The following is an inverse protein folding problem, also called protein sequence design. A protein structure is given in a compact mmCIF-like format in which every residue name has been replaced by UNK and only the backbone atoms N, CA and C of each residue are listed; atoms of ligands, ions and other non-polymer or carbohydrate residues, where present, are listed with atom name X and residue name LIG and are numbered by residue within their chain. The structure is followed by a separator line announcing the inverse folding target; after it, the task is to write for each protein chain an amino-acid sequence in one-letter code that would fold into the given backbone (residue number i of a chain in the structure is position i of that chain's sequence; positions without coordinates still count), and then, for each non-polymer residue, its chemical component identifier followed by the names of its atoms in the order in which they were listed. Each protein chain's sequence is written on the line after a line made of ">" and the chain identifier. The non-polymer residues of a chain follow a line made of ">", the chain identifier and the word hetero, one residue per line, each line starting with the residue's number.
data_IF_461156056135
#
_entry.id   IF_461156056135
#
_cell.length_a   1.000
_cell.length_b   1.000
_cell.length_c   1.000
_cell.angle_alpha   90.00
_cell.angle_beta   90.00
_cell.angle_gamma   90.00
#
_symmetry.space_group_name_H-M   'P 1'
#
loop_
_entity.id
_entity.type
_entity.pdbx_description
1 polymer ?
#
# COMPACT_ATOMS: atom_id res chain seq x y z
N UNK A 1 -31.93 42.83 16.99
CA UNK A 1 -31.49 42.62 15.50
C UNK A 1 -30.60 41.61 15.39
N UNK A 2 -31.85 39.95 14.82
CA UNK A 2 -31.98 39.57 13.63
C UNK A 2 -30.43 39.71 13.06
N UNK A 3 -30.40 38.70 12.78
CA UNK A 3 -30.36 37.67 11.65
C UNK A 3 -29.95 36.27 11.98
N UNK A 4 -30.62 35.11 12.37
CA UNK A 4 -30.66 34.28 12.23
C UNK A 4 -30.89 33.94 10.72
N UNK A 5 -30.53 32.86 9.89
CA UNK A 5 -30.97 32.51 8.39
C UNK A 5 -30.94 30.75 8.69
N UNK A 6 -32.13 30.42 8.52
CA UNK A 6 -32.74 29.12 8.37
C UNK A 6 -32.92 28.68 6.66
N UNK A 7 -31.85 28.06 6.05
CA UNK A 7 -32.46 27.29 5.14
C UNK A 7 -33.18 26.06 4.97
N UNK A 8 -34.72 25.87 5.47
CA UNK A 8 -35.44 24.99 4.83
C UNK A 8 -35.20 24.86 3.27
N UNK A 9 -35.92 22.88 3.47
CA UNK A 9 -36.30 21.84 2.97
C UNK A 9 -36.51 22.41 1.71
N UNK A 10 -36.50 21.76 0.34
CA UNK A 10 -37.20 21.57 -0.21
C UNK A 10 -36.79 20.57 -1.44
N UNK A 11 -36.87 18.93 -1.68
CA UNK A 11 -36.56 17.96 -2.71
C UNK A 11 -37.72 16.91 -2.99
N UNK A 12 -38.46 16.79 -3.67
CA UNK A 12 -39.33 16.30 -3.93
C UNK A 12 -38.59 14.41 -4.57
N UNK A 13 -39.51 13.35 -3.77
CA UNK A 13 -39.06 12.33 -4.58
C UNK A 13 -39.33 12.05 -5.43
N UNK A 14 -38.18 10.65 -6.12
CA UNK A 14 -38.01 9.66 -7.14
C UNK A 14 -37.86 8.58 -6.70
N UNK A 15 -38.08 7.65 -5.70
CA UNK A 15 -37.50 6.10 -5.76
C UNK A 15 -38.06 5.86 -7.32
N UNK A 16 -37.21 5.30 -8.63
CA UNK A 16 -37.17 4.92 -9.39
C UNK A 16 -37.04 3.20 -8.81
N UNK A 17 -38.14 2.67 -8.21
CA UNK A 17 -37.76 1.08 -8.14
C UNK A 17 -37.59 0.22 -9.67
N UNK A 18 -36.23 -0.01 -9.70
CA UNK A 18 -35.76 -0.89 -10.42
C UNK A 18 -35.33 -2.24 -9.64
N UNK A 19 -36.80 -3.10 -9.53
CA UNK A 19 -36.58 -4.35 -9.59
C UNK A 19 -35.54 -5.40 -10.24
N UNK A 20 -34.64 -6.05 -10.17
CA UNK A 20 -34.13 -7.22 -11.00
C UNK A 20 -34.99 -8.10 -10.62
N UNK A 21 -35.71 -8.77 -11.77
CA UNK A 21 -36.84 -9.91 -11.51
C UNK A 21 -35.05 -11.50 -11.24
N UNK A 22 -34.60 -11.64 -10.27
CA UNK A 22 -34.13 -12.84 -9.70
C UNK A 22 -35.40 -14.09 -10.10
N UNK A 23 -34.82 -14.79 -11.47
CA UNK A 23 -35.19 -15.87 -12.06
C UNK A 23 -34.59 -16.84 -10.57
N UNK A 24 -35.16 -17.91 -9.80
CA UNK A 24 -35.17 -18.66 -9.29
C UNK A 24 -34.48 -19.99 -9.91
N UNK A 25 -33.22 -19.85 -10.05
CA UNK A 25 -32.76 -21.66 -10.56
C UNK A 25 -33.04 -22.33 -9.65
N UNK A 26 -33.59 -23.57 -10.00
CA UNK A 26 -34.09 -25.12 -9.50
C UNK A 26 -32.50 -25.66 -9.13
N UNK A 27 -32.48 -25.52 -7.74
CA UNK A 27 -31.89 -26.59 -6.83
C UNK A 27 -31.72 -27.90 -7.19
N UNK A 28 -31.60 -28.75 -8.18
CA UNK A 28 -32.45 -30.26 -7.95
C UNK A 28 -31.92 -30.71 -6.87
N UNK A 29 -32.54 -30.36 -5.76
CA UNK A 29 -32.18 -32.16 -4.28
C UNK A 29 -32.67 -32.86 -5.03
N UNK A 30 -31.69 -34.22 -5.47
CA UNK A 30 -31.95 -35.57 -5.08
C UNK A 30 -31.61 -35.38 -3.80
N UNK A 31 -32.66 -36.71 -3.04
CA UNK A 31 -32.33 -37.60 -2.21
C UNK A 31 -33.58 -38.24 -1.92
N UNK A 32 -33.80 -39.10 -1.70
CA UNK A 32 -34.66 -40.29 -1.07
C UNK A 32 -36.35 -40.14 -1.35
N UNK A 33 -37.24 -41.28 -1.89
CA UNK A 33 -36.80 -42.79 -1.45
C UNK A 33 -38.20 -43.31 -1.31
N UNK A 34 -38.26 -44.38 -1.96
CA UNK A 34 -39.58 -45.59 -1.65
C UNK A 34 -41.01 -44.83 -2.05
N UNK A 35 -41.34 -45.53 -2.77
CA UNK A 35 -42.42 -46.69 -2.79
C UNK A 35 -42.55 -47.75 -3.98
N UNK A 36 -42.64 -48.58 -3.45
CA UNK A 36 -42.92 -49.93 -3.92
C UNK A 36 -44.59 -50.11 -4.57
N UNK A 37 -44.09 -50.46 -5.86
CA UNK A 37 -44.99 -51.36 -6.43
C UNK A 37 -45.16 -52.10 -7.45
N UNK A 38 -45.19 -53.67 -7.43
CA UNK A 38 -44.77 -54.49 -8.10
C UNK A 38 -45.52 -54.61 -9.20
N UNK A 39 -45.37 -54.94 -10.77
CA UNK A 39 -46.55 -55.96 -11.56
C UNK A 39 -45.05 -56.29 -12.83
N UNK A 40 -45.33 -57.70 -12.08
CA UNK A 40 -44.82 -58.44 -12.81
C UNK A 40 -44.69 -58.33 -14.86
N UNK A 41 -43.46 -58.33 -15.65
CA UNK A 41 -43.03 -58.97 -17.16
C UNK A 41 -42.24 -59.44 -17.65
N UNK A 42 -42.13 -60.39 -17.75
CA UNK A 42 -40.74 -61.52 -18.52
C UNK A 42 -39.60 -60.47 -19.01
N UNK A 43 -38.84 -61.79 -19.20
CA UNK A 43 -37.45 -61.24 -19.32
C UNK A 43 -37.14 -61.35 -21.26
N UNK A 44 -36.50 -60.26 -21.78
CA UNK A 44 -35.84 -60.15 -23.35
C UNK A 44 -36.02 -58.67 -23.80
N UNK A 45 -34.68 -58.13 -23.87
CA UNK A 45 -34.29 -57.52 -24.58
C UNK A 45 -33.00 -56.59 -24.38
N UNK A 46 -32.06 -56.73 -25.28
CA UNK A 46 -30.90 -55.26 -25.00
C UNK A 46 -31.35 -54.90 -25.89
N UNK A 47 -30.77 -53.09 -25.46
CA UNK A 47 -30.82 -52.18 -26.68
C UNK A 47 -29.51 -52.40 -27.37
N UNK A 48 -29.75 -52.22 -28.55
CA UNK A 48 -27.88 -52.09 -28.71
C UNK A 48 -27.76 -50.39 -28.70
N UNK A 49 -26.09 -49.83 -28.77
CA UNK A 49 -25.76 -48.68 -27.73
C UNK A 49 -26.35 -47.81 -29.69
N UNK A 50 -26.79 -46.57 -29.01
CA UNK A 50 -27.41 -45.80 -30.36
C UNK A 50 -26.55 -44.95 -30.78
N UNK A 51 -26.17 -45.11 -32.13
CA UNK A 51 -25.02 -43.96 -32.89
C UNK A 51 -24.94 -42.63 -32.83
N UNK A 52 -26.14 -42.32 -32.02
CA UNK A 52 -26.30 -40.39 -31.82
C UNK A 52 -25.52 -40.41 -30.53
N UNK A 53 -25.88 -41.23 -29.74
CA UNK A 53 -24.67 -40.63 -28.37
C UNK A 53 -23.13 -39.94 -28.89
N UNK A 54 -22.83 -41.04 -29.50
CA UNK A 54 -20.94 -40.55 -29.74
C UNK A 54 -20.63 -39.22 -30.45
N UNK A 55 -21.45 -38.56 -31.18
CA UNK A 55 -20.73 -37.31 -32.05
C UNK A 55 -20.95 -36.15 -30.94
N UNK A 56 -22.01 -36.18 -29.87
CA UNK A 56 -22.21 -35.29 -28.95
C UNK A 56 -20.52 -35.13 -27.65
N UNK A 57 -20.32 -35.70 -27.78
CA UNK A 57 -19.06 -35.63 -26.84
C UNK A 57 -17.81 -35.50 -27.48
N UNK A 58 -17.57 -35.65 -28.76
CA UNK A 58 -16.04 -34.80 -29.79
C UNK A 58 -16.13 -33.34 -30.19
N UNK A 59 -17.09 -32.73 -30.40
CA UNK A 59 -17.39 -31.69 -30.66
C UNK A 59 -17.30 -30.44 -29.74
N UNK A 60 -17.73 -30.74 -28.56
CA UNK A 60 -17.40 -29.95 -26.67
C UNK A 60 -15.66 -29.49 -27.10
N UNK A 61 -14.71 -30.57 -26.64
CA UNK A 61 -13.79 -30.44 -26.20
C UNK A 61 -12.75 -30.20 -27.69
N UNK A 62 -13.01 -30.32 -28.85
CA UNK A 62 -12.17 -28.99 -29.69
C UNK A 62 -12.30 -27.74 -29.56
N UNK A 63 -13.83 -27.61 -29.61
CA UNK A 63 -13.78 -25.71 -29.12
C UNK A 63 -13.45 -25.02 -28.14
N UNK A 64 -13.09 -26.03 -26.76
CA UNK A 64 -12.50 -25.91 -25.67
C UNK A 64 -10.77 -25.60 -26.43
N UNK A 65 -10.04 -26.31 -26.62
CA UNK A 65 -9.35 -26.63 -27.26
C UNK A 65 -8.32 -25.28 -28.21
N UNK A 66 -9.80 -24.87 -29.18
CA UNK A 66 -9.32 -23.28 -30.29
C UNK A 66 -9.60 -22.12 -29.38
N UNK A 67 -9.97 -22.15 -28.51
CA UNK A 67 -10.31 -20.93 -27.45
C UNK A 67 -9.31 -20.54 -26.56
N UNK A 68 -7.87 -21.80 -26.59
CA UNK A 68 -6.87 -21.41 -26.07
C UNK A 68 -5.81 -20.56 -26.84
N UNK A 69 -5.82 -20.95 -27.98
CA UNK A 69 -5.09 -20.79 -28.91
C UNK A 69 -4.68 -19.42 -29.33
N UNK A 70 -6.02 -18.62 -28.96
CA UNK A 70 -6.62 -17.37 -29.54
C UNK A 70 -6.50 -16.09 -28.79
N UNK A 71 -5.77 -16.19 -27.88
CA UNK A 71 -5.13 -15.13 -27.17
C UNK A 71 -4.24 -13.87 -28.04
N UNK A 72 -5.43 -13.35 -28.94
CA UNK A 72 -4.86 -12.46 -29.83
C UNK A 72 -3.60 -11.68 -28.98
N UNK A 73 -2.19 -11.14 -30.21
CA UNK A 73 -1.37 -10.48 -30.27
C UNK A 73 -2.73 -9.14 -30.66
N UNK A 74 -2.69 -8.55 -29.97
CA UNK A 74 -3.64 -7.49 -30.10
C UNK A 74 -2.74 -6.70 -30.43
N UNK A 75 -2.70 -5.60 -31.43
CA UNK A 75 -1.72 -4.70 -31.86
C UNK A 75 -1.55 -3.69 -31.05
N UNK A 76 -0.60 -3.38 -30.38
CA UNK A 76 -0.72 -2.35 -28.95
C UNK A 76 -0.92 -1.15 -29.59
N UNK A 77 -2.03 -0.55 -29.91
CA UNK A 77 -2.24 1.02 -30.29
C UNK A 77 -1.37 1.96 -30.16
N UNK A 78 -1.12 3.37 -30.70
CA UNK A 78 -0.17 4.23 -30.18
C UNK A 78 -0.90 4.74 -28.54
N UNK A 79 -2.00 4.22 -27.95
CA UNK A 79 -2.20 4.50 -26.54
C UNK A 79 -1.46 4.42 -25.83
N UNK A 80 -1.45 3.07 -25.96
CA UNK A 80 -0.50 2.04 -24.80
C UNK A 80 1.39 2.38 -24.98
N UNK A 81 1.93 2.50 -26.20
CA UNK A 81 2.66 3.66 -26.00
C UNK A 81 3.22 4.40 -25.42
N UNK A 82 2.28 5.81 -25.55
CA UNK A 82 2.44 7.02 -24.64
C UNK A 82 2.03 6.44 -22.90
N UNK A 83 1.76 5.67 -22.74
CA UNK A 83 1.10 5.09 -21.37
C UNK A 83 2.65 4.50 -20.90
N UNK A 84 3.32 3.70 -21.76
CA UNK A 84 4.54 3.06 -20.98
C UNK A 84 5.49 4.29 -21.23
N UNK A 85 5.85 5.32 -21.92
CA UNK A 85 6.77 6.22 -21.84
C UNK A 85 6.54 6.87 -20.76
N UNK A 86 4.99 7.44 -20.08
CA UNK A 86 5.13 8.04 -18.97
C UNK A 86 5.67 7.03 -17.83
N UNK A 87 5.07 6.14 -17.57
CA UNK A 87 5.15 5.00 -16.41
C UNK A 87 6.68 5.07 -16.19
N UNK A 88 7.41 4.66 -17.36
CA UNK A 88 9.04 4.72 -17.74
C UNK A 88 9.82 5.78 -17.28
N UNK A 89 9.50 7.19 -17.35
CA UNK A 89 9.72 8.51 -17.28
C UNK A 89 9.88 8.75 -15.56
N UNK A 90 8.05 8.53 -15.33
CA UNK A 90 7.93 8.44 -13.46
C UNK A 90 9.04 7.26 -13.20
N UNK A 91 9.32 6.18 -13.06
CA UNK A 91 9.93 5.17 -12.60
C UNK A 91 11.40 5.56 -12.54
N UNK A 92 11.68 6.00 -13.73
CA UNK A 92 13.20 6.92 -13.52
C UNK A 92 13.12 8.25 -12.62
N UNK A 93 11.98 8.79 -12.60
CA UNK A 93 12.59 10.25 -11.54
C UNK A 93 12.43 10.15 -10.45
N UNK A 94 11.69 8.87 -10.09
CA UNK A 94 12.37 8.15 -8.87
C UNK A 94 13.62 7.33 -8.63
N UNK A 95 14.20 6.50 -9.28
CA UNK A 95 14.67 5.75 -8.98
C UNK A 95 16.32 6.62 -9.41
N UNK A 96 16.43 7.16 -10.14
CA UNK A 96 17.61 8.40 -10.73
C UNK A 96 17.99 9.32 -9.41
N UNK A 97 17.16 10.09 -8.47
CA UNK A 97 16.92 10.52 -7.42
C UNK A 97 17.56 9.92 -6.25
N UNK A 98 16.40 8.55 -5.95
CA UNK A 98 17.02 7.92 -5.14
C UNK A 98 18.69 7.12 -5.00
N UNK A 99 19.00 6.85 -6.21
CA UNK A 99 20.78 6.61 -6.40
C UNK A 99 21.10 7.87 -5.97
N UNK A 100 21.01 9.16 -6.57
CA UNK A 100 21.64 10.19 -5.84
C UNK A 100 21.86 10.40 -4.65
N UNK A 101 20.54 10.45 -3.89
CA UNK A 101 20.59 10.76 -2.31
C UNK A 101 21.50 9.60 -1.58
N UNK A 102 21.85 8.40 -1.88
CA UNK A 102 23.08 7.46 -1.16
C UNK A 102 24.46 7.85 -1.70
N UNK A 103 24.47 8.58 -3.29
CA UNK A 103 25.68 8.96 -2.86
C UNK A 103 26.38 10.68 -2.81
N UNK A 104 25.45 10.91 -2.69
CA UNK A 104 25.97 12.59 -2.41
C UNK A 104 26.73 12.94 -0.94
N UNK A 105 27.09 13.04 -0.97
CA UNK A 105 27.96 13.49 0.38
C UNK A 105 27.28 14.68 1.30
N UNK A 106 26.94 15.68 0.60
CA UNK A 106 26.33 16.47 0.84
C UNK A 106 24.49 16.62 1.45
N UNK A 107 24.46 16.68 2.69
CA UNK A 107 23.01 16.69 3.23
C UNK A 107 22.16 17.04 2.63
N UNK A 108 21.93 18.25 2.32
CA UNK A 108 20.80 19.36 1.57
C UNK A 108 20.96 18.86 0.40
N UNK A 109 22.18 17.91 -0.75
CA UNK A 109 21.45 17.65 -1.94
C UNK A 109 20.94 16.22 -1.89
N UNK A 110 21.36 15.47 -0.99
CA UNK A 110 20.64 14.26 -0.42
C UNK A 110 19.24 14.29 -0.05
N UNK A 111 19.19 15.29 0.61
CA UNK A 111 17.50 16.59 0.78
C UNK A 111 16.96 16.32 -0.31
N UNK A 112 17.42 17.12 -1.19
CA UNK A 112 16.61 17.36 -2.59
C UNK A 112 16.33 16.10 -3.57
N UNK A 113 17.50 15.35 -3.51
CA UNK A 113 17.02 14.04 -4.22
C UNK A 113 16.08 13.18 -3.57
N UNK A 114 15.81 13.63 -2.25
CA UNK A 114 14.53 12.57 -1.45
C UNK A 114 13.02 13.21 -1.98
N UNK A 115 13.32 14.73 -1.90
CA UNK A 115 12.01 15.31 -2.43
C UNK A 115 11.58 14.92 -3.96
N UNK A 116 12.54 14.76 -4.97
CA UNK A 116 12.28 14.22 -6.21
C UNK A 116 11.98 13.03 -6.14
N UNK A 117 12.54 11.88 -5.41
CA UNK A 117 12.05 10.44 -5.19
C UNK A 117 10.65 10.31 -4.90
N UNK A 118 10.33 10.94 -4.24
CA UNK A 118 8.86 11.03 -2.96
C UNK A 118 8.00 11.79 -4.02
N UNK A 119 8.52 12.91 -4.71
CA UNK A 119 7.51 13.56 -5.66
C UNK A 119 7.11 11.99 -7.09
N UNK A 120 8.02 11.46 -7.79
CA UNK A 120 8.03 10.66 -8.32
C UNK A 120 7.26 9.21 -7.83
N UNK A 121 7.39 8.81 -6.88
CA UNK A 121 6.60 7.99 -6.39
C UNK A 121 4.76 8.37 -5.91
N UNK A 122 5.13 9.84 -5.89
CA UNK A 122 3.32 10.46 -5.93
C UNK A 122 2.93 10.26 -6.76
N UNK A 123 3.99 10.62 -8.38
CA UNK A 123 3.31 10.54 -9.57
C UNK A 123 2.91 9.49 -10.11
N UNK A 124 3.58 7.69 -9.45
CA UNK A 124 3.48 6.78 -9.95
C UNK A 124 1.81 6.37 -9.00
N UNK A 125 1.51 6.67 -7.72
CA UNK A 125 0.52 6.35 -7.14
C UNK A 125 -1.12 6.70 -8.06
N UNK A 126 -0.53 8.10 -8.31
CA UNK A 126 -1.62 8.72 -9.46
C UNK A 126 -1.68 8.26 -11.30
N UNK A 127 -0.86 7.63 -11.18
CA UNK A 127 -0.68 7.02 -12.14
C UNK A 127 -1.65 5.44 -12.15
N UNK A 128 -1.30 4.94 -11.01
CA UNK A 128 -1.61 3.75 -10.71
C UNK A 128 -3.34 3.65 -10.15
N UNK A 129 -4.19 5.06 -10.68
CA UNK A 129 -5.08 5.20 -10.27
C UNK A 129 -5.39 5.56 -8.52
N UNK A 130 -4.04 5.40 -7.51
CA UNK A 130 -4.30 6.04 -6.33
C UNK A 130 -4.67 6.89 -5.92
N UNK A 131 -5.58 7.87 -6.24
CA UNK A 131 -5.77 9.23 -5.94
C UNK A 131 -5.36 9.65 -4.54
N UNK A 132 -5.98 9.40 -3.11
CA UNK A 132 -5.84 9.14 -2.07
C UNK A 132 -4.76 8.99 -1.74
N UNK A 133 -3.90 7.98 -2.09
CA UNK A 133 -2.40 7.97 -1.68
C UNK A 133 -1.71 8.64 -2.48
N UNK A 134 -2.03 8.89 -3.38
CA UNK A 134 -1.02 10.13 -4.29
C UNK A 134 -0.95 11.12 -3.64
N UNK A 135 -2.37 11.91 -2.81
CA UNK A 135 -2.41 12.97 -2.45
C UNK A 135 -1.78 13.25 -0.80
N UNK A 136 -2.01 11.88 0.05
CA UNK A 136 -1.74 11.48 1.02
C UNK A 136 0.10 11.94 1.19
N UNK A 137 0.65 11.32 0.08
CA UNK A 137 1.86 11.01 0.19
C UNK A 137 2.48 12.51 -0.32
N UNK A 138 1.91 13.43 -0.75
CA UNK A 138 2.21 14.95 -0.77
C UNK A 138 2.51 15.20 0.16
N UNK A 139 1.75 15.36 1.32
CA UNK A 139 0.85 15.89 2.29
C UNK A 139 1.58 15.49 3.30
N UNK A 140 1.38 14.04 3.67
CA UNK A 140 2.15 13.88 4.96
C UNK A 140 4.09 13.50 4.83
N UNK A 141 4.35 12.99 3.63
CA UNK A 141 5.74 12.32 3.67
C UNK A 141 6.62 13.69 2.77
N UNK A 142 5.99 14.46 1.96
CA UNK A 142 6.83 16.19 1.13
C UNK A 142 5.97 16.93 2.18
N UNK A 143 5.03 17.44 2.56
CA UNK A 143 4.80 18.35 3.16
C UNK A 143 5.03 18.18 5.16
N UNK A 144 5.16 17.16 5.51
CA UNK A 144 5.45 17.24 6.82
C UNK A 144 6.77 16.49 7.08
N UNK A 145 7.01 15.20 6.64
CA UNK A 145 8.46 14.52 7.68
C UNK A 145 9.38 14.59 6.99
N UNK A 146 9.22 15.29 5.49
CA UNK A 146 10.60 15.50 4.25
C UNK A 146 11.02 17.04 5.05
N UNK A 147 10.01 18.05 5.27
CA UNK A 147 10.31 19.55 5.79
C UNK A 147 10.99 19.33 6.75
N UNK A 148 10.48 18.74 8.20
CA UNK A 148 11.03 18.19 9.10
C UNK A 148 12.47 17.72 9.41
N UNK A 149 12.58 17.05 8.37
CA UNK A 149 14.06 15.53 8.11
C UNK A 149 15.28 17.10 7.91
N UNK A 150 14.54 17.62 6.78
CA UNK A 150 15.47 18.83 6.14
C UNK A 150 15.68 19.65 7.27
N UNK A 151 14.54 20.24 8.02
CA UNK A 151 15.09 21.36 8.77
C UNK A 151 16.08 21.49 9.90
N UNK A 152 15.94 19.65 10.48
CA UNK A 152 16.67 18.80 11.65
C UNK A 152 18.13 18.62 10.94
N UNK A 153 18.55 18.40 9.94
CA UNK A 153 19.79 18.46 9.17
C UNK A 153 20.41 19.40 9.00
N UNK A 154 19.74 20.25 8.52
CA UNK A 154 20.52 21.37 8.16
C UNK A 154 20.53 22.67 9.64
N UNK A 155 19.66 22.13 10.47
CA UNK A 155 20.16 22.88 11.90
C UNK A 155 21.46 21.93 12.89
N UNK A 156 22.09 20.80 12.10
CA UNK A 156 22.38 19.88 12.47
C UNK A 156 24.42 20.12 12.45
N UNK A 157 25.05 20.37 12.61
CA UNK A 157 26.39 21.15 11.87
C UNK A 157 27.01 19.76 12.06
N UNK A 158 27.30 18.96 11.06
CA UNK A 158 28.17 17.53 10.98
C UNK A 158 29.47 18.42 11.03
N UNK A 159 30.55 17.61 11.80
CA UNK A 159 31.93 18.17 11.54
C UNK A 159 32.07 17.13 10.26
N UNK A 160 32.93 17.38 9.74
CA UNK A 160 33.60 16.90 8.47
C UNK A 160 34.71 16.30 9.17
N UNK A 161 34.28 15.31 8.74
CA UNK A 161 35.16 13.88 9.40
C UNK A 161 35.97 13.58 8.73
N UNK A 162 36.97 13.93 8.32
CA UNK A 162 38.56 13.98 7.39
C UNK A 162 39.50 12.39 8.11
N UNK A 163 37.87 11.25 8.10
CA UNK A 163 38.94 10.17 7.66
C UNK A 163 39.31 9.72 6.92
N UNK A 164 40.60 8.88 6.86
CA UNK A 164 41.10 8.40 5.61
C UNK A 164 39.98 7.60 4.87
N UNK A 165 39.60 7.77 3.83
CA UNK A 165 38.73 6.70 3.00
C UNK A 165 39.45 5.32 3.44
N UNK A 166 38.17 4.67 4.00
CA UNK A 166 38.78 3.04 4.20
C UNK A 166 38.49 2.56 3.15
N UNK A 167 39.62 1.88 2.09
CA UNK A 167 39.07 1.43 0.86
C UNK A 167 37.96 0.85 0.24
N UNK A 168 38.00 0.83 -1.16
CA UNK A 168 36.79 0.36 -1.36
C UNK A 168 36.45 -0.94 -0.76
N UNK A 169 36.96 -1.90 -0.21
CA UNK A 169 37.20 -3.27 -0.22
C UNK A 169 35.91 -3.27 1.14
N UNK A 170 35.50 -2.18 1.76
CA UNK A 170 34.58 -2.47 3.51
C UNK A 170 33.19 -1.68 2.27
N UNK A 171 33.02 -1.61 1.38
CA UNK A 171 31.57 -1.27 0.56
C UNK A 171 31.68 -2.83 -0.51
N UNK A 172 32.55 -3.05 -0.70
CA UNK A 172 32.22 -4.50 -1.46
C UNK A 172 31.11 -5.32 -0.94
N UNK A 173 31.57 -5.88 1.08
CA UNK A 173 30.42 -7.10 0.95
C UNK A 173 28.83 -5.84 1.28
N UNK A 174 28.84 -4.75 1.31
CA UNK A 174 27.26 -4.18 1.32
C UNK A 174 26.97 -4.31 -0.02
N UNK A 175 27.82 -3.83 -1.09
CA UNK A 175 27.47 -4.19 -2.66
C UNK A 175 26.93 -5.48 -2.99
N UNK A 176 27.44 -6.42 -2.72
CA UNK A 176 27.36 -7.93 -2.57
C UNK A 176 26.08 -8.35 -1.86
N UNK A 177 25.47 -7.82 -0.96
CA UNK A 177 24.62 -8.04 0.00
C UNK A 177 23.38 -7.26 -1.35
N UNK A 178 23.67 -5.96 -1.35
CA UNK A 178 22.70 -5.18 -1.98
C UNK A 178 22.06 -5.76 -3.92
N UNK A 179 23.23 -6.53 -4.16
CA UNK A 179 22.78 -6.88 -5.40
C UNK A 179 22.18 -8.33 -5.27
N UNK A 180 22.59 -9.04 -4.37
CA UNK A 180 22.17 -10.47 -4.35
C UNK A 180 20.49 -10.48 -3.64
N UNK A 181 20.39 -9.33 -2.92
CA UNK A 181 18.84 -9.20 -2.83
C UNK A 181 18.35 -8.46 -3.71
N UNK A 182 18.41 -7.92 -4.74
CA UNK A 182 17.96 -7.28 -5.78
C UNK A 182 17.87 -8.42 -6.72
N UNK A 183 18.80 -9.64 -6.81
CA UNK A 183 18.57 -10.55 -7.68
C UNK A 183 17.59 -11.40 -7.91
N UNK A 184 17.61 -11.83 -6.01
CA UNK A 184 16.15 -12.62 -4.99
C UNK A 184 14.81 -12.10 -5.76
N UNK A 185 15.20 -10.84 -5.74
CA UNK A 185 13.50 -10.00 -5.74
C UNK A 185 13.27 -9.82 -7.39
N UNK A 186 13.99 -9.76 -8.11
CA UNK A 186 14.37 -10.27 -9.14
C UNK A 186 13.16 -11.57 -10.00
N UNK A 187 13.83 -12.29 -9.50
CA UNK A 187 13.58 -13.75 -9.50
C UNK A 187 12.21 -14.05 -8.84
N UNK A 188 11.98 -13.56 -7.53
CA UNK A 188 10.55 -13.88 -6.73
C UNK A 188 9.49 -13.01 -7.89
N UNK A 189 9.96 -11.62 -8.38
CA UNK A 189 9.00 -10.68 -9.13
C UNK A 189 8.78 -12.00 -10.75
N UNK A 190 10.01 -12.60 -10.98
CA UNK A 190 9.35 -12.76 -12.55
C UNK A 190 9.04 -14.34 -12.60
N UNK A 191 9.12 -15.10 -11.34
CA UNK A 191 8.98 -16.49 -11.24
C UNK A 191 7.78 -16.68 -10.96
N UNK A 192 7.14 -15.67 -10.18
CA UNK A 192 5.56 -15.27 -9.72
C UNK A 192 4.94 -15.41 -10.67
N UNK A 193 3.96 -16.04 -11.00
CA UNK A 193 2.42 -15.55 -11.64
C UNK A 193 1.39 -14.85 -11.45
N UNK A 194 1.48 -13.66 -11.92
CA UNK A 194 0.56 -13.04 -10.99
C UNK A 194 -0.50 -12.68 -11.96
N UNK A 195 -1.66 -12.87 -10.90
CA UNK A 195 -2.82 -12.81 -11.82
C UNK A 195 -3.37 -11.57 -11.87
N UNK A 196 -3.34 -10.57 -13.50
CA UNK A 196 -3.26 -9.42 -14.02
C UNK A 196 -4.75 -9.02 -13.94
N UNK A 197 -5.75 -8.58 -13.08
CA UNK A 197 -6.99 -8.28 -13.25
C UNK A 197 -6.29 -7.25 -14.42
N UNK A 198 -6.99 -6.87 -15.37
CA UNK A 198 -6.67 -5.50 -16.23
C UNK A 198 -6.65 -4.21 -15.29
N UNK A 199 -6.47 -3.51 -16.32
CA UNK A 199 -6.40 -1.81 -15.60
C UNK A 199 -7.55 -1.30 -15.69
N UNK A 200 -8.28 -1.19 -14.84
CA UNK A 200 -9.13 -0.36 -14.40
C UNK A 200 -9.48 0.70 -14.33
N UNK A 201 -11.09 1.15 -14.92
CA UNK A 201 -11.11 3.00 -15.40
C UNK A 201 -10.51 3.35 -13.61
N UNK A 202 -10.26 4.78 -13.73
CA UNK A 202 -9.52 5.70 -12.55
C UNK A 202 -11.16 5.49 -11.98
N UNK A 203 -11.38 4.76 -10.94
CA UNK A 203 -12.97 5.24 -9.93
C UNK A 203 -11.98 6.11 -9.19
N UNK A 204 -12.64 7.20 -8.10
CA UNK A 204 -12.01 7.81 -6.88
C UNK A 204 -11.70 7.21 -5.74
N UNK A 205 -10.75 6.47 -5.23
CA UNK A 205 -10.70 5.50 -4.06
C UNK A 205 -10.92 6.29 -2.57
N UNK A 206 -10.95 7.40 -2.62
CA UNK A 206 -11.28 8.06 -1.74
C UNK A 206 -12.24 7.61 -0.56
N UNK A 207 -13.13 7.62 -0.98
CA UNK A 207 -14.53 7.05 -0.43
C UNK A 207 -14.68 5.48 0.48
N UNK A 208 -14.09 4.79 -0.58
CA UNK A 208 -13.67 3.33 -0.35
C UNK A 208 -13.21 3.31 1.08
N UNK A 209 -11.88 3.76 0.45
CA UNK A 209 -10.74 4.15 1.93
C UNK A 209 -11.50 4.61 3.14
N UNK A 210 -11.89 5.46 3.35
CA UNK A 210 -13.08 5.84 4.10
C UNK A 210 -13.86 5.00 4.86
N UNK A 211 -14.44 4.35 4.01
CA UNK A 211 -15.73 3.77 4.23
C UNK A 211 -14.41 2.26 5.54
N UNK A 212 -13.51 1.55 4.49
CA UNK A 212 -12.97 0.74 5.42
C UNK A 212 -11.83 1.00 6.62
N UNK A 213 -11.55 2.31 6.89
CA UNK A 213 -11.46 3.04 8.19
C UNK A 213 -12.24 3.25 9.25
N UNK A 214 -13.51 3.21 8.69
CA UNK A 214 -14.67 3.35 9.66
C UNK A 214 -15.26 1.85 9.80
N UNK A 215 -15.30 0.49 9.01
CA UNK A 215 -15.59 -0.57 9.46
C UNK A 215 -14.41 -1.81 9.44
N UNK A 216 -14.01 -1.72 8.19
CA UNK A 216 -12.86 -3.19 8.73
C UNK A 216 -11.57 -2.80 9.38
N UNK A 217 -10.94 -1.33 9.10
CA UNK A 217 -10.14 -1.02 9.66
C UNK A 217 -9.99 -0.07 10.92
N UNK A 218 -11.48 -0.46 11.82
CA UNK A 218 -11.38 0.63 13.07
C UNK A 218 -10.28 0.56 13.61
N UNK A 219 -10.03 -1.14 14.35
CA UNK A 219 -8.93 -1.36 15.36
C UNK A 219 -7.15 -0.95 15.09
N UNK A 220 -6.90 -0.60 13.91
CA UNK A 220 -5.99 0.01 13.20
C UNK A 220 -6.15 1.08 13.82
N UNK A 221 -6.93 1.89 13.14
CA UNK A 221 -7.10 3.54 13.15
C UNK A 221 -6.35 3.77 14.40
N UNK A 222 -7.57 3.37 15.84
CA UNK A 222 -7.13 3.77 16.93
C UNK A 222 -5.88 3.49 17.33
N UNK A 223 -5.55 2.54 16.97
CA UNK A 223 -3.90 1.88 17.48
C UNK A 223 -2.93 3.27 17.05
N UNK A 224 -3.22 3.42 15.72
CA UNK A 224 -2.56 4.80 15.36
C UNK A 224 -2.62 6.01 16.07
N UNK A 225 -4.03 6.43 16.05
CA UNK A 225 -4.19 7.16 17.04
C UNK A 225 -3.25 7.29 18.19
N UNK A 226 -2.87 6.32 19.38
CA UNK A 226 -2.51 5.88 20.26
C UNK A 226 -0.90 5.71 20.36
N UNK A 227 -0.58 5.14 19.00
CA UNK A 227 1.27 5.64 18.61
C UNK A 227 1.65 6.95 18.31
N UNK A 228 0.59 7.65 18.08
CA UNK A 228 0.59 9.58 17.71
C UNK A 228 0.51 10.05 18.82
N UNK A 229 -0.18 9.99 19.59
CA UNK A 229 -0.27 10.26 21.01
C UNK A 229 0.98 9.94 22.07
N UNK A 230 1.09 8.94 21.90
CA UNK A 230 3.04 8.19 22.73
C UNK A 230 4.26 9.33 22.00
N UNK A 231 4.09 9.14 20.73
CA UNK A 231 4.89 9.94 20.00
C UNK A 231 5.14 11.23 20.17
N UNK A 232 4.03 12.66 20.40
CA UNK A 232 3.92 13.76 21.21
C UNK A 232 4.19 13.26 22.62
N UNK A 233 3.98 12.71 23.24
CA UNK A 233 4.20 12.92 24.41
C UNK A 233 6.00 12.23 24.77
N UNK A 234 6.20 11.63 23.81
CA UNK A 234 7.58 11.27 24.20
C UNK A 234 8.56 12.30 23.10
N UNK A 235 8.06 13.09 22.16
CA UNK A 235 8.74 13.96 21.92
C UNK A 235 9.24 15.39 22.95
N UNK A 236 8.04 15.70 23.64
CA UNK A 236 7.60 16.26 24.49
C UNK A 236 8.71 16.20 25.49
N UNK A 237 8.21 15.10 26.23
CA UNK A 237 9.56 14.55 27.03
C UNK A 237 11.11 14.66 26.91
N UNK A 238 11.53 14.65 25.50
CA UNK A 238 12.74 14.51 25.49
C UNK A 238 13.25 16.36 25.21
N UNK A 239 12.06 17.13 24.51
CA UNK A 239 12.45 18.78 24.18
C UNK A 239 12.25 19.51 25.95
N UNK A 240 12.35 18.87 26.84
CA UNK A 240 11.98 19.37 27.93
C UNK A 240 12.81 19.42 29.20
N UNK A 241 13.87 20.14 28.81
CA UNK A 241 15.06 20.39 29.82
C UNK A 241 14.99 20.49 31.23
N UNK A 242 15.65 19.73 32.16
CA UNK A 242 15.43 19.56 33.25
C UNK A 242 15.93 20.95 34.30
N UNK A 243 14.71 21.38 34.61
CA UNK A 243 14.97 22.57 35.68
C UNK A 243 15.65 22.25 36.82
N UNK A 244 16.93 23.72 36.83
CA UNK A 244 18.35 23.59 37.74
C UNK A 244 17.89 22.34 38.92
N UNK A 245 16.37 22.56 39.22
CA UNK A 245 15.74 21.87 41.10
C UNK A 245 16.87 21.06 41.36
N UNK A 246 17.32 19.77 40.11
CA UNK A 246 18.42 19.12 40.73
C UNK A 246 19.89 19.44 41.29
N UNK A 247 20.32 20.87 40.51
CA UNK A 247 21.21 21.09 40.82
C UNK A 247 21.88 21.73 41.98
N UNK A 248 19.94 22.95 42.15
CA UNK A 248 19.94 23.82 43.36
C UNK A 248 20.06 22.80 44.39
N UNK A 249 19.43 21.66 44.12
CA UNK A 249 19.27 20.12 45.68
C UNK A 249 20.64 19.72 45.88
N UNK A 250 21.60 19.89 44.41
CA UNK A 250 23.17 19.23 44.86
C UNK A 250 23.81 20.02 45.08
N UNK A 251 23.55 21.46 44.99
CA UNK A 251 25.10 22.71 45.45
C UNK A 251 24.19 22.88 47.29
N UNK A 252 22.74 22.81 47.28
CA UNK A 252 22.41 22.84 49.29
C UNK A 252 23.21 21.75 49.85
N UNK A 253 23.23 20.42 49.46
CA UNK A 253 24.46 19.24 49.86
C UNK A 253 25.44 19.54 50.15
N UNK A 254 25.70 19.88 49.06
CA UNK A 254 27.61 20.03 49.22
C UNK A 254 27.58 21.20 50.33
N UNK A 255 27.21 22.58 50.25
CA UNK A 255 27.15 23.73 51.28
C UNK A 255 26.89 23.32 52.36
N UNK A 256 26.00 22.52 52.54
CA UNK A 256 25.96 21.75 54.29
C UNK A 256 26.68 20.81 54.35
N UNK A 257 27.87 19.93 53.54
CA UNK A 257 28.66 19.32 54.25
C UNK A 257 29.69 20.24 53.92
N UNK A 258 29.94 21.22 53.21
CA UNK A 258 31.19 21.83 53.59
C UNK A 258 31.72 22.71 54.89
N UNK A 259 30.31 23.05 55.61
CA UNK A 259 29.60 23.85 56.95
C UNK A 259 30.18 22.83 57.87
N UNK A 260 29.37 21.60 57.75
CA UNK A 260 30.07 20.85 59.02
C UNK A 260 31.68 20.36 58.99
N UNK A 261 32.46 19.99 57.79
CA UNK A 261 33.92 19.79 57.88
C UNK A 261 34.69 20.84 58.32
N UNK A 262 34.07 22.58 58.21
CA UNK A 262 34.40 23.40 59.08
C UNK A 262 34.65 23.74 60.43
N UNK A 263 33.44 23.17 60.90
CA UNK A 263 32.63 23.15 62.64
C UNK A 263 33.71 22.09 63.25
N UNK A 264 34.32 21.04 62.57
CA UNK A 264 34.63 20.04 63.02
C UNK A 264 36.38 19.93 63.26
N UNK A 265 36.94 21.27 62.60
CA UNK A 265 38.59 21.13 62.61
C UNK A 265 38.50 22.48 63.75
#
# INVERSE_FOLDING_TARGET
>A
MHLVLPVHRELPHRFHHHEPRLRPRRVSAGFSGLRVHGSARAPGALPSPDPCRAGLLGGAQEREAQARGQAGRRPRGGKQVIADLIFYLLAALTVIPAVWVVLSKNLVHAGFGLLMTLLGAAGLYGWLGADFIAITQLMVYIGGVLVLILFVVMMTRVPKNDRPVRGLDRYVPAGVIALATLGLLYKVVTGTSWDTVGMAPAVPTTMEVGINFMTNYLFPFEYVSLVLLAALIGAALLLRERKPADEAAAQEEKDRKEKNQEVAS
#
